data_IF_992285227705
#
_entry.id   IF_992285227705
#
_cell.length_a   1.000
_cell.length_b   1.000
_cell.length_c   1.000
_cell.angle_alpha   90.00
_cell.angle_beta   90.00
_cell.angle_gamma   90.00
#
_symmetry.space_group_name_H-M   'P 1'
#
loop_
_entity.id
_entity.type
_entity.pdbx_description
1 polymer ?
#
# COMPACT_ATOMS: atom_id res chain seq x y z
N UNK A 1 0.41 48.66 56.68
CA UNK A 1 -0.26 48.31 56.02
C UNK A 1 0.48 48.13 54.29
N UNK A 2 0.45 46.83 54.33
CA UNK A 2 1.24 45.48 53.15
C UNK A 2 0.28 44.91 52.64
N UNK A 3 0.04 45.10 51.47
CA UNK A 3 -0.50 44.81 50.36
C UNK A 3 0.58 43.57 49.66
N UNK A 4 -0.04 42.19 50.28
CA UNK A 4 0.65 41.11 49.73
C UNK A 4 -0.04 40.67 48.63
N UNK A 5 0.08 40.85 47.42
CA UNK A 5 -0.43 40.53 45.88
C UNK A 5 0.03 39.27 45.49
N UNK A 6 -0.25 38.26 45.43
CA UNK A 6 -0.62 36.85 45.43
C UNK A 6 -0.28 36.90 43.65
N UNK A 7 0.68 36.62 42.75
CA UNK A 7 0.76 36.26 41.66
C UNK A 7 0.89 35.02 41.03
N UNK A 8 -0.08 34.67 40.23
CA UNK A 8 -0.52 33.46 40.05
C UNK A 8 0.19 33.36 38.53
N UNK A 9 1.43 32.76 38.17
CA UNK A 9 1.97 32.17 37.42
C UNK A 9 1.42 30.70 36.93
N UNK A 10 0.51 31.30 35.38
CA UNK A 10 0.12 30.01 34.95
C UNK A 10 1.34 29.36 33.56
N UNK A 11 1.52 28.60 34.42
CA UNK A 11 2.85 27.73 33.36
C UNK A 11 1.63 26.67 32.49
N UNK A 12 1.67 27.51 31.35
CA UNK A 12 0.75 26.43 30.04
C UNK A 12 1.52 25.29 29.45
N UNK A 13 1.36 24.29 29.97
CA UNK A 13 1.88 22.93 29.48
C UNK A 13 1.27 23.09 28.13
N UNK A 14 2.31 22.97 27.31
CA UNK A 14 1.78 22.58 25.52
C UNK A 14 1.49 21.44 25.80
N UNK A 15 0.04 20.66 25.90
CA UNK A 15 -0.01 19.48 25.58
C UNK A 15 0.25 19.12 24.39
N UNK A 16 1.27 18.57 24.04
CA UNK A 16 1.41 18.29 22.81
C UNK A 16 0.49 16.48 23.04
N UNK A 17 -0.71 16.87 22.40
CA UNK A 17 -1.42 15.76 21.94
C UNK A 17 -0.78 15.06 20.77
N UNK A 18 0.21 14.16 21.01
CA UNK A 18 0.22 13.22 19.90
C UNK A 18 -1.04 12.32 19.84
N UNK A 19 -1.10 12.36 18.35
CA UNK A 19 -2.21 12.44 17.31
C UNK A 19 -1.86 10.55 17.35
N UNK A 20 -2.47 9.68 17.95
CA UNK A 20 -2.30 8.05 18.06
C UNK A 20 -2.00 7.89 16.76
N UNK A 21 -0.85 7.22 16.84
CA UNK A 21 -0.32 6.53 15.20
C UNK A 21 -1.16 5.53 14.94
N UNK A 22 -1.89 5.76 13.32
CA UNK A 22 -2.56 4.36 13.02
C UNK A 22 -1.48 2.75 13.33
N UNK A 23 -1.97 2.19 14.11
CA UNK A 23 -1.66 0.98 14.25
C UNK A 23 -0.94 0.48 13.04
N UNK A 24 0.13 0.45 12.42
CA UNK A 24 0.51 -0.51 11.24
C UNK A 24 0.16 -2.32 11.90
N UNK A 25 -0.54 -3.19 10.62
CA UNK A 25 -1.01 -4.41 10.67
C UNK A 25 0.35 -4.91 10.86
N UNK A 26 0.49 -5.82 11.57
CA UNK A 26 1.49 -6.67 12.99
C UNK A 26 1.85 -7.78 11.61
N UNK A 27 2.76 -8.28 10.85
CA UNK A 27 3.17 -9.91 10.84
C UNK A 27 3.47 -10.04 12.29
N UNK A 28 2.90 -11.25 12.68
CA UNK A 28 2.86 -12.16 13.18
C UNK A 28 3.76 -13.39 12.95
N UNK A 29 4.31 -14.03 13.65
CA UNK A 29 5.05 -15.31 13.48
C UNK A 29 4.89 -16.73 14.80
N UNK A 30 4.81 -17.58 15.17
CA UNK A 30 4.93 -18.66 16.10
C UNK A 30 6.44 -19.64 15.30
N UNK A 31 6.86 -19.28 17.02
CA UNK A 31 8.24 -20.37 16.56
C UNK A 31 8.34 -21.41 18.01
N UNK A 32 8.76 -22.82 18.11
CA UNK A 32 8.95 -23.40 18.86
C UNK A 32 10.52 -23.44 19.39
N UNK A 33 10.14 -23.45 20.53
CA UNK A 33 11.96 -23.71 21.37
C UNK A 33 11.77 -24.99 22.36
N UNK A 34 12.74 -25.50 22.36
CA UNK A 34 13.16 -26.72 23.29
C UNK A 34 14.02 -25.90 24.15
N UNK A 35 13.49 -26.33 25.65
CA UNK A 35 13.96 -25.51 26.81
C UNK A 35 14.23 -26.66 27.74
N UNK A 36 15.66 -26.39 28.15
CA UNK A 36 16.51 -27.40 29.48
C UNK A 36 16.68 -25.98 30.57
N UNK A 37 16.40 -26.86 31.81
CA UNK A 37 16.87 -25.85 32.99
C UNK A 37 15.92 -25.55 34.05
N UNK A 38 16.71 -25.41 35.38
CA UNK A 38 15.75 -25.61 36.50
C UNK A 38 14.51 -24.90 36.87
N UNK A 39 14.02 -23.87 35.99
CA UNK A 39 13.18 -22.64 36.47
C UNK A 39 11.87 -23.46 35.93
N UNK A 40 11.64 -24.12 34.55
CA UNK A 40 10.86 -24.79 34.19
C UNK A 40 10.03 -26.10 34.19
N UNK A 41 11.38 -26.94 34.37
CA UNK A 41 11.39 -28.44 34.68
C UNK A 41 13.29 -29.26 34.82
N UNK A 42 13.47 -29.67 35.86
CA UNK A 42 14.66 -29.78 36.15
C UNK A 42 14.95 -31.05 35.64
N UNK A 43 13.72 -31.71 34.87
CA UNK A 43 13.96 -33.52 34.65
C UNK A 43 13.75 -33.54 33.10
N UNK A 44 12.85 -32.58 32.01
CA UNK A 44 12.48 -32.93 31.13
C UNK A 44 12.47 -31.91 30.37
N UNK A 45 13.13 -31.98 28.80
CA UNK A 45 12.88 -31.13 28.08
C UNK A 45 11.43 -30.64 27.74
N UNK A 46 10.77 -28.87 27.60
CA UNK A 46 9.40 -28.31 27.65
C UNK A 46 9.73 -27.87 26.02
N UNK A 47 8.95 -28.18 25.68
CA UNK A 47 8.66 -27.24 24.28
C UNK A 47 7.10 -25.83 24.78
N UNK A 48 8.07 -24.85 24.46
CA UNK A 48 7.29 -23.77 24.49
C UNK A 48 7.02 -22.76 23.09
N UNK A 49 5.68 -22.16 22.65
CA UNK A 49 5.14 -21.52 21.55
C UNK A 49 6.17 -19.88 21.79
N UNK A 50 6.79 -19.36 21.02
CA UNK A 50 6.60 -18.17 21.46
C UNK A 50 6.29 -17.08 19.89
N UNK A 51 5.50 -16.37 19.86
CA UNK A 51 5.36 -15.41 18.97
C UNK A 51 6.35 -14.37 18.98
N UNK A 52 6.59 -13.97 17.65
CA UNK A 52 7.29 -12.87 17.33
C UNK A 52 6.50 -11.61 16.43
N UNK A 53 6.16 -10.58 16.37
CA UNK A 53 5.86 -9.44 16.07
C UNK A 53 6.24 -8.56 15.61
N UNK A 54 5.91 -7.93 14.49
CA UNK A 54 6.47 -7.27 13.92
C UNK A 54 5.59 -5.71 13.17
N UNK A 55 5.71 -4.78 12.58
CA UNK A 55 5.35 -3.77 11.84
C UNK A 55 5.44 -4.94 10.35
N UNK A 56 4.33 -4.90 9.90
CA UNK A 56 4.49 -5.32 8.19
C UNK A 56 4.87 -4.62 7.70
N UNK A 57 5.84 -3.68 7.39
CA UNK A 57 6.16 -2.25 6.27
C UNK A 57 7.59 -1.90 7.05
N UNK A 58 8.35 -1.54 6.99
CA UNK A 58 9.48 -0.16 7.67
C UNK A 58 10.25 0.43 6.66
N UNK A 59 10.60 1.38 7.13
CA UNK A 59 11.56 2.55 6.15
C UNK A 59 12.96 2.21 5.85
N UNK A 60 13.93 2.07 5.06
CA UNK A 60 14.89 1.67 5.43
C UNK A 60 15.63 3.25 6.29
N UNK A 61 16.60 2.68 7.31
CA UNK A 61 17.54 3.63 8.14
C UNK A 61 16.45 4.36 9.36
N UNK A 62 15.69 3.32 9.26
CA UNK A 62 14.79 3.62 10.89
C UNK A 62 14.74 2.59 11.73
N UNK A 63 14.21 2.57 12.90
CA UNK A 63 13.93 0.99 13.59
C UNK A 63 12.96 1.05 13.97
N UNK A 64 12.45 -0.06 14.46
CA UNK A 64 11.01 -0.50 14.60
C UNK A 64 11.00 -1.71 15.59
N UNK A 65 9.81 -1.65 16.48
CA UNK A 65 9.79 -2.30 17.53
C UNK A 65 9.40 -3.97 17.01
N UNK A 66 10.06 -4.75 17.82
CA UNK A 66 9.87 -6.23 17.32
C UNK A 66 9.86 -6.78 19.09
N UNK A 67 8.22 -7.59 18.72
CA UNK A 67 7.44 -7.88 20.27
C UNK A 67 7.83 -9.56 20.24
N UNK A 68 8.10 -9.86 21.22
CA UNK A 68 8.48 -11.27 21.71
C UNK A 68 7.06 -11.51 22.46
N UNK A 69 6.05 -12.47 21.81
CA UNK A 69 5.19 -12.70 22.77
C UNK A 69 5.89 -14.00 23.93
N UNK A 70 5.48 -13.73 25.13
CA UNK A 70 6.11 -15.11 25.66
C UNK A 70 4.58 -15.63 26.33
N UNK A 71 4.24 -17.16 26.13
CA UNK A 71 3.02 -17.63 26.47
C UNK A 71 3.21 -17.10 27.98
N UNK A 72 1.80 -17.95 28.17
CA UNK A 72 1.56 -18.45 30.12
C UNK A 72 2.61 -19.58 30.34
N UNK A 73 3.13 -19.63 31.49
CA UNK A 73 4.60 -20.63 31.88
C UNK A 73 4.39 -21.26 33.14
N UNK A 74 5.01 -22.22 33.53
CA UNK A 74 4.91 -22.46 34.35
C UNK A 74 5.98 -23.28 35.19
N UNK A 75 6.70 -22.65 36.40
CA UNK A 75 7.66 -22.65 37.49
C UNK A 75 7.60 -24.04 38.33
N UNK A 76 8.89 -24.43 38.17
CA UNK A 76 8.72 -25.65 38.67
C UNK A 76 8.64 -25.93 40.13
N UNK A 77 8.84 -24.51 40.38
CA UNK A 77 8.69 -23.97 42.08
C UNK A 77 8.18 -22.66 42.52
N UNK A 78 7.24 -22.29 43.08
CA UNK A 78 6.73 -20.92 43.27
C UNK A 78 7.61 -20.13 43.79
N UNK A 79 7.96 -18.80 43.52
CA UNK A 79 9.11 -17.98 44.45
C UNK A 79 8.45 -17.80 45.99
N UNK A 80 9.31 -17.43 46.57
CA UNK A 80 9.06 -17.08 47.93
C UNK A 80 8.95 -15.71 48.16
N UNK A 81 9.13 -15.12 47.30
CA UNK A 81 9.18 -13.13 46.97
C UNK A 81 8.34 -13.19 45.60
N UNK A 82 7.27 -12.15 45.39
CA UNK A 82 7.27 -11.71 44.39
C UNK A 82 8.44 -11.12 43.83
N UNK A 83 8.59 -11.74 42.49
CA UNK A 83 9.46 -11.14 41.43
C UNK A 83 9.48 -10.96 40.08
N UNK A 84 9.75 -10.62 38.93
CA UNK A 84 9.57 -10.94 37.65
C UNK A 84 10.43 -11.65 36.76
N UNK A 85 9.65 -12.16 36.17
CA UNK A 85 10.41 -13.13 35.16
C UNK A 85 10.99 -12.01 34.09
N UNK A 86 12.75 -12.45 33.84
CA UNK A 86 13.45 -12.08 32.75
C UNK A 86 14.00 -12.43 32.15
N UNK A 87 13.43 -11.86 30.46
CA UNK A 87 13.35 -12.48 29.22
C UNK A 87 14.38 -11.95 28.57
N UNK A 88 15.24 -12.50 27.93
CA UNK A 88 16.86 -12.37 26.98
C UNK A 88 16.54 -13.08 25.76
N UNK A 89 16.00 -12.66 25.00
CA UNK A 89 16.07 -13.67 23.59
C UNK A 89 17.29 -13.25 22.40
N UNK A 90 17.52 -13.76 22.26
CA UNK A 90 18.84 -13.42 21.12
C UNK A 90 17.88 -13.67 19.90
N UNK A 91 18.28 -12.49 18.61
CA UNK A 91 17.70 -13.03 17.12
C UNK A 91 18.83 -11.94 16.70
N UNK A 92 18.96 -12.51 15.49
CA UNK A 92 19.70 -11.95 14.39
C UNK A 92 19.17 -11.29 13.27
N UNK A 93 18.87 -9.47 13.18
CA UNK A 93 18.21 -9.47 12.14
C UNK A 93 19.06 -9.20 10.91
N UNK A 94 18.48 -9.71 9.43
CA UNK A 94 19.08 -9.38 7.92
C UNK A 94 18.61 -9.02 7.11
N UNK A 95 19.09 -7.66 6.34
CA UNK A 95 20.27 -6.85 7.20
C UNK A 95 19.83 -6.30 8.80
N UNK A 96 20.49 -5.97 9.16
CA UNK A 96 20.15 -4.60 10.41
C UNK A 96 21.04 -5.47 11.88
N UNK A 97 20.30 -4.70 12.75
CA UNK A 97 21.25 -5.30 14.31
C UNK A 97 19.82 -4.79 15.36
N UNK A 98 19.76 -5.69 16.19
CA UNK A 98 18.86 -4.96 17.40
C UNK A 98 20.05 -4.31 18.46
N UNK A 99 19.04 -3.55 18.61
CA UNK A 99 19.59 -2.02 19.28
C UNK A 99 19.86 -1.73 20.74
N UNK A 100 18.84 -2.84 21.44
CA UNK A 100 18.80 -2.86 22.76
C UNK A 100 18.99 -4.28 23.02
N UNK A 101 20.00 -4.78 22.82
CA UNK A 101 20.20 -6.33 23.08
C UNK A 101 20.12 -6.40 24.75
N UNK A 102 20.16 -7.73 25.01
CA UNK A 102 19.91 -8.22 26.44
C UNK A 102 18.59 -8.15 27.59
N UNK A 103 18.59 -8.67 28.54
CA UNK A 103 17.33 -9.09 29.17
C UNK A 103 16.49 -8.19 29.70
N UNK A 104 14.98 -8.33 29.09
CA UNK A 104 13.92 -7.31 29.10
C UNK A 104 13.04 -7.71 30.55
N UNK A 105 12.09 -6.66 30.82
CA UNK A 105 11.18 -7.24 32.07
C UNK A 105 10.06 -7.89 31.82
N UNK A 106 9.62 -9.32 31.70
CA UNK A 106 8.39 -10.13 31.45
C UNK A 106 7.52 -9.67 32.29
N UNK A 107 6.82 -10.40 32.82
CA UNK A 107 5.90 -10.78 33.52
C UNK A 107 5.92 -10.72 35.04
N UNK A 108 5.43 -10.13 36.15
CA UNK A 108 5.26 -10.58 37.40
C UNK A 108 4.70 -11.62 38.13
N UNK A 109 5.46 -12.27 38.63
CA UNK A 109 5.20 -13.52 39.20
C UNK A 109 5.28 -13.57 40.88
N UNK A 110 3.95 -13.98 41.52
CA UNK A 110 3.59 -13.29 42.70
C UNK A 110 4.20 -15.11 43.27
N UNK A 111 3.56 -15.42 44.56
CA UNK A 111 4.17 -16.73 45.33
C UNK A 111 3.20 -17.95 44.58
N UNK A 112 3.09 -17.93 42.87
CA UNK A 112 2.62 -19.28 42.06
C UNK A 112 3.83 -19.52 41.46
N UNK A 113 3.46 -21.09 40.68
CA UNK A 113 4.24 -21.70 39.85
C UNK A 113 3.86 -20.48 38.41
N UNK A 114 2.31 -20.64 37.96
CA UNK A 114 2.16 -19.24 36.86
C UNK A 114 2.89 -18.20 36.79
N UNK A 115 3.14 -18.30 35.33
CA UNK A 115 3.75 -16.96 35.43
C UNK A 115 2.80 -16.39 33.80
N UNK A 116 2.16 -15.41 34.10
CA UNK A 116 1.10 -14.93 33.16
C UNK A 116 1.66 -14.34 31.81
N UNK A 117 1.25 -14.64 30.57
CA UNK A 117 1.48 -14.24 29.48
C UNK A 117 2.14 -12.78 29.39
N UNK A 118 2.60 -12.55 29.14
CA UNK A 118 3.59 -10.65 28.37
C UNK A 118 4.23 -10.50 27.37
N UNK A 119 4.26 -9.68 26.53
CA UNK A 119 4.83 -9.31 25.64
C UNK A 119 5.95 -8.35 26.27
N UNK A 120 7.44 -8.44 25.32
CA UNK A 120 8.92 -7.80 25.45
C UNK A 120 9.04 -7.31 24.31
N UNK A 121 9.28 -5.53 24.36
CA UNK A 121 9.77 -5.63 22.79
C UNK A 121 10.90 -5.26 22.92
N UNK A 122 11.86 -5.37 21.50
CA UNK A 122 13.11 -4.98 20.89
C UNK A 122 13.02 -4.34 20.32
N UNK A 123 14.36 -3.39 19.80
CA UNK A 123 14.01 -2.01 18.83
C UNK A 123 15.47 -2.87 17.74
N UNK A 124 14.69 -2.97 16.37
CA UNK A 124 15.60 -3.49 15.50
C UNK A 124 15.61 -2.31 14.76
N UNK A 125 16.99 -2.21 14.31
CA UNK A 125 17.72 -0.88 13.76
C UNK A 125 17.46 -1.68 11.94
N UNK A 126 17.03 -0.93 10.84
CA UNK A 126 17.33 -0.98 9.36
C UNK A 126 18.34 -0.29 8.92
N UNK A 127 19.44 -0.60 8.43
CA UNK A 127 20.12 -0.21 7.44
C UNK A 127 19.75 1.07 6.69
N UNK A 128 19.91 2.38 6.19
CA UNK A 128 20.21 2.95 5.25
C UNK A 128 20.51 2.60 4.27
N UNK A 129 19.42 2.57 2.72
CA UNK A 129 19.83 1.62 1.58
C UNK A 129 19.56 0.05 1.64
N UNK A 130 18.64 -0.27 2.78
CA UNK A 130 18.23 -1.73 2.28
C UNK A 130 17.21 -1.96 1.67
N UNK A 131 17.13 -2.63 0.90
CA UNK A 131 16.10 -2.86 -0.08
C UNK A 131 15.02 -4.29 0.35
N UNK A 132 14.18 -4.24 0.05
CA UNK A 132 13.15 -5.49 0.16
C UNK A 132 12.57 -6.10 1.23
N UNK A 133 13.65 -6.53 1.99
CA UNK A 133 13.18 -7.29 3.32
C UNK A 133 14.40 -6.76 4.49
N UNK A 134 13.71 -7.31 5.82
CA UNK A 134 14.47 -7.58 7.04
C UNK A 134 14.23 -8.63 7.32
N UNK A 135 14.51 -9.54 7.45
CA UNK A 135 14.48 -10.96 8.11
C UNK A 135 15.11 -11.33 9.10
N UNK A 136 14.25 -11.28 10.54
CA UNK A 136 14.54 -11.96 12.31
C UNK A 136 14.70 -13.27 12.07
N UNK A 137 15.49 -13.57 12.51
CA UNK A 137 15.99 -15.21 12.81
C UNK A 137 16.02 -15.56 14.66
N UNK A 138 15.22 -16.20 14.86
CA UNK A 138 14.98 -16.81 16.59
C UNK A 138 16.38 -16.73 16.81
N UNK A 139 16.89 -16.85 17.87
CA UNK A 139 18.39 -17.66 17.96
C UNK A 139 17.94 -18.05 19.68
N UNK A 140 18.40 -18.67 20.46
CA UNK A 140 18.10 -18.73 22.11
C UNK A 140 17.78 -17.96 22.79
N UNK A 141 16.23 -18.41 23.64
CA UNK A 141 16.01 -17.55 24.58
C UNK A 141 16.09 -17.85 26.10
N UNK A 142 17.07 -17.29 27.10
CA UNK A 142 16.68 -17.53 28.01
C UNK A 142 16.09 -16.84 29.03
N UNK A 143 15.25 -17.44 30.09
CA UNK A 143 14.07 -17.52 30.70
C UNK A 143 15.31 -17.59 32.36
N UNK A 144 14.47 -16.53 33.03
CA UNK A 144 15.21 -15.97 34.58
C UNK A 144 13.97 -15.63 35.69
N UNK A 145 14.66 -15.37 36.62
CA UNK A 145 13.75 -14.38 37.88
C UNK A 145 14.65 -13.07 37.94
N UNK A 146 14.16 -11.94 38.32
CA UNK A 146 14.86 -11.16 38.75
C UNK A 146 15.04 -11.80 40.19
N UNK A 147 16.36 -11.79 40.90
CA UNK A 147 17.30 -11.82 42.26
C UNK A 147 16.00 -12.06 43.51
N UNK A 148 15.22 -13.67 43.97
CA UNK A 148 16.84 -13.64 44.31
C UNK A 148 17.36 -15.25 44.04
N UNK A 149 16.47 -15.73 42.54
CA UNK A 149 16.76 -17.05 42.39
C UNK A 149 18.16 -16.96 41.48
N UNK A 150 18.75 -18.26 41.46
CA UNK A 150 19.72 -18.70 40.35
C UNK A 150 19.14 -19.18 39.42
N UNK A 151 17.75 -19.92 38.86
CA UNK A 151 16.88 -20.64 38.46
C UNK A 151 17.29 -20.49 36.68
N UNK A 152 17.56 -20.69 36.36
CA UNK A 152 18.10 -20.35 34.54
C UNK A 152 17.33 -21.42 33.84
N UNK A 153 16.21 -20.96 32.52
CA UNK A 153 16.25 -22.14 31.75
C UNK A 153 16.58 -21.04 29.94
N UNK A 154 17.31 -22.25 29.90
CA UNK A 154 17.49 -21.65 28.13
C UNK A 154 17.26 -22.69 27.52
N UNK A 155 16.68 -21.83 26.40
CA UNK A 155 15.47 -22.66 25.18
C UNK A 155 16.44 -21.94 23.98
N UNK A 156 16.12 -23.69 23.22
CA UNK A 156 16.56 -23.14 21.84
C UNK A 156 15.47 -23.46 20.85
N UNK A 157 15.86 -22.18 19.46
CA UNK A 157 14.69 -22.75 19.19
C UNK A 157 14.86 -23.61 18.18
N UNK A 158 13.50 -24.70 17.89
CA UNK A 158 13.71 -25.78 16.27
C UNK A 158 13.40 -25.62 15.36
N UNK A 159 13.03 -24.18 14.70
CA UNK A 159 12.39 -23.81 13.79
C UNK A 159 14.07 -23.23 12.52
N UNK A 160 13.36 -23.17 11.48
CA UNK A 160 14.92 -22.69 10.65
C UNK A 160 14.11 -21.54 10.26
N UNK A 161 12.86 -21.09 10.23
CA UNK A 161 11.75 -19.74 9.96
C UNK A 161 12.00 -18.53 10.41
N UNK A 162 12.05 -17.42 9.67
CA UNK A 162 12.58 -16.23 9.83
C UNK A 162 10.94 -15.16 9.73
N UNK A 163 10.68 -14.42 10.71
CA UNK A 163 9.62 -13.32 10.35
C UNK A 163 10.15 -12.60 9.71
N UNK A 164 10.19 -12.09 8.39
CA UNK A 164 10.04 -11.48 7.25
C UNK A 164 9.38 -9.39 7.78
N UNK A 165 10.24 -8.78 7.32
CA UNK A 165 9.72 -7.38 8.07
C UNK A 165 10.04 -6.93 6.15
N UNK A 166 8.65 -6.31 5.52
CA UNK A 166 9.01 -5.91 4.30
C UNK A 166 9.30 -4.49 4.92
N UNK A 167 10.62 -4.01 3.35
CA UNK A 167 10.89 -2.50 3.80
C UNK A 167 9.59 -2.17 2.94
N UNK A 168 9.00 -0.89 3.22
CA UNK A 168 7.83 -0.15 2.80
C UNK A 168 8.36 1.19 2.85
N UNK A 169 7.66 1.42 1.84
CA UNK A 169 8.15 3.44 1.31
C UNK A 169 9.39 3.48 0.77
N UNK A 170 10.08 2.86 -0.57
CA UNK A 170 11.62 3.36 -0.65
C UNK A 170 12.15 2.55 -1.80
N UNK A 171 11.92 1.51 -2.55
CA UNK A 171 12.48 0.89 -3.80
C UNK A 171 13.30 -0.08 -3.04
N UNK A 172 12.67 -1.31 -3.29
CA UNK A 172 12.90 -2.34 -3.06
C UNK A 172 13.14 -3.11 -4.02
N UNK A 173 14.46 -3.80 -4.39
CA UNK A 173 15.05 -4.37 -5.75
C UNK A 173 14.25 -6.08 -5.70
N UNK A 174 13.50 -5.94 -5.40
CA UNK A 174 12.39 -6.97 -5.83
C UNK A 174 11.37 -6.55 -7.27
N UNK A 175 10.49 -7.19 -7.96
CA UNK A 175 9.57 -6.88 -8.86
C UNK A 175 8.33 -6.10 -8.27
N UNK A 176 8.01 -6.23 -7.03
CA UNK A 176 6.78 -5.85 -6.25
C UNK A 176 7.02 -4.90 -5.48
N UNK A 177 5.93 -3.91 -5.20
CA UNK A 177 5.83 -2.63 -4.27
C UNK A 177 4.69 -2.63 -3.57
N UNK A 178 4.06 -2.81 -2.36
CA UNK A 178 3.69 -2.67 -1.55
C UNK A 178 3.13 -0.63 -0.93
N UNK A 179 1.57 -0.41 -1.73
CA UNK A 179 1.14 0.86 -2.19
C UNK A 179 -0.23 1.47 -0.96
N UNK A 180 0.13 1.91 -0.05
CA UNK A 180 -0.97 2.14 0.97
C UNK A 180 -2.00 2.93 0.51
N UNK A 181 -3.05 3.08 -0.43
CA UNK A 181 -3.97 3.50 -1.22
C UNK A 181 -4.98 4.15 0.02
N UNK A 182 -5.55 5.28 -0.29
CA UNK A 182 -6.58 6.05 0.68
C UNK A 182 -7.62 6.31 -0.58
N UNK A 183 -8.68 5.29 0.15
CA UNK A 183 -9.77 5.30 -0.75
C UNK A 183 -10.74 5.76 -0.12
N UNK A 184 -11.81 6.37 -0.96
CA UNK A 184 -13.17 7.62 -0.91
C UNK A 184 -14.22 7.26 -1.78
N UNK A 185 -15.49 7.00 -1.26
CA UNK A 185 -16.19 6.84 -1.92
C UNK A 185 -16.88 8.34 -2.82
N UNK A 186 -16.70 8.69 -4.09
CA UNK A 186 -16.76 9.65 -4.78
C UNK A 186 -18.20 10.39 -4.77
N UNK A 187 -19.51 9.43 -4.62
CA UNK A 187 -20.99 9.69 -4.65
C UNK A 187 -20.68 10.37 -2.56
N UNK A 188 -21.28 10.92 -2.44
CA UNK A 188 -20.89 11.88 -1.12
C UNK A 188 -22.52 11.27 -0.30
N UNK A 189 -22.87 10.25 -0.64
CA UNK A 189 -23.39 9.07 0.12
C UNK A 189 -22.13 8.65 0.92
N UNK A 190 -22.12 8.69 2.47
CA UNK A 190 -21.34 8.01 2.87
C UNK A 190 -21.56 6.47 3.38
N UNK A 191 -20.20 5.65 3.01
CA UNK A 191 -20.49 4.15 3.33
C UNK A 191 -19.52 3.88 4.53
N UNK A 192 -20.07 2.40 5.66
CA UNK A 192 -19.29 2.75 7.07
C UNK A 192 -18.02 2.06 6.06
N UNK A 193 -17.58 1.22 5.31
CA UNK A 193 -16.49 1.30 4.54
C UNK A 193 -15.39 1.94 4.56
N UNK A 194 -16.13 3.11 4.42
CA UNK A 194 -14.81 4.46 3.71
C UNK A 194 -15.24 5.75 4.29
N UNK A 195 -13.98 6.45 4.56
CA UNK A 195 -12.81 6.29 3.91
C UNK A 195 -11.72 5.40 4.63
N UNK A 196 -11.32 4.28 3.45
CA UNK A 196 -10.35 3.45 3.59
C UNK A 196 -8.80 3.72 3.08
N UNK A 197 -8.35 2.79 4.23
CA UNK A 197 -6.65 2.92 3.97
C UNK A 197 -6.49 1.37 3.21
N UNK A 198 -6.15 0.92 2.03
CA UNK A 198 -6.41 -0.33 1.17
C UNK A 198 -4.61 -0.79 0.79
N UNK A 199 -4.07 -1.52 1.40
CA UNK A 199 -2.45 -1.88 0.65
C UNK A 199 -2.90 -2.71 -0.62
N UNK A 200 -2.33 -2.24 -1.41
CA UNK A 200 -2.12 -3.21 -2.49
C UNK A 200 -0.52 -3.57 -3.28
N UNK A 201 -0.34 -4.66 -3.17
CA UNK A 201 0.85 -4.96 -4.16
C UNK A 201 0.89 -4.68 -5.47
N UNK A 202 1.61 -3.76 -5.94
CA UNK A 202 1.68 -3.32 -7.19
C UNK A 202 3.19 -3.69 -7.84
N UNK A 203 2.97 -4.55 -9.41
CA UNK A 203 3.68 -4.57 -9.67
C UNK A 203 3.63 -4.21 -10.88
N UNK A 204 4.79 -3.02 -11.72
CA UNK A 204 4.88 -2.75 -13.10
C UNK A 204 5.92 -3.28 -14.37
N UNK A 205 5.78 -3.75 -15.15
CA UNK A 205 6.34 -4.74 -15.86
C UNK A 205 6.21 -3.93 -17.28
N UNK A 206 7.52 -2.96 -17.31
CA UNK A 206 7.83 -1.66 -18.48
C UNK A 206 8.14 -2.73 -19.49
N UNK A 207 8.04 -2.35 -20.82
CA UNK A 207 8.16 -2.72 -22.16
C UNK A 207 9.82 -2.70 -22.22
N UNK A 208 10.23 -4.32 -22.86
CA UNK A 208 11.26 -4.27 -23.06
C UNK A 208 12.50 -3.85 -23.88
N UNK A 209 11.64 -3.40 -25.08
CA UNK A 209 12.06 -2.04 -26.00
C UNK A 209 11.03 -0.70 -26.38
N UNK A 210 11.74 0.29 -25.69
CA UNK A 210 10.39 1.25 -26.64
C UNK A 210 11.03 2.09 -27.53
N UNK A 211 10.49 2.74 -28.56
CA UNK A 211 11.50 3.96 -29.99
C UNK A 211 10.42 5.10 -29.57
N UNK A 212 11.46 6.18 -29.80
CA UNK A 212 10.70 7.36 -29.40
C UNK A 212 9.58 7.39 -30.71
N UNK A 213 8.28 8.38 -30.82
CA UNK A 213 6.96 8.27 -31.24
C UNK A 213 6.27 7.08 -31.55
N UNK A 214 6.95 5.70 -30.66
CA UNK A 214 6.03 4.83 -31.19
C UNK A 214 5.34 4.55 -29.37
N UNK A 215 3.80 3.75 -29.30
CA UNK A 215 3.48 3.46 -28.12
C UNK A 215 4.34 2.43 -27.29
N UNK A 216 4.22 2.83 -25.72
CA UNK A 216 5.18 1.57 -25.36
C UNK A 216 4.23 0.99 -24.35
N UNK A 217 3.86 -0.31 -24.34
CA UNK A 217 2.99 -0.84 -23.26
C UNK A 217 3.49 -1.34 -21.83
N UNK A 218 3.04 -0.55 -21.00
CA UNK A 218 3.19 -0.76 -19.30
C UNK A 218 2.03 -1.74 -18.79
N UNK A 219 2.46 -3.26 -18.29
CA UNK A 219 1.86 -4.20 -17.47
C UNK A 219 2.00 -3.96 -16.16
N UNK A 220 0.65 -3.17 -15.19
CA UNK A 220 0.51 -3.24 -14.31
C UNK A 220 -0.33 -4.60 -13.55
N UNK A 221 0.16 -4.73 -12.58
CA UNK A 221 -0.67 -6.03 -11.88
C UNK A 221 -0.71 -5.32 -10.07
N UNK A 222 -2.16 -5.94 -9.55
CA UNK A 222 -2.41 -5.74 -8.54
C UNK A 222 -2.40 -6.72 -7.56
N UNK A 223 -2.44 -6.74 -6.46
CA UNK A 223 -2.84 -7.70 -5.38
C UNK A 223 -3.49 -6.92 -4.06
N UNK A 224 -4.50 -6.98 -3.65
CA UNK A 224 -5.13 -6.38 -2.08
C UNK A 224 -4.41 -7.05 -1.73
N UNK A 225 -3.42 -6.87 -0.34
CA UNK A 225 -2.71 -7.38 0.46
C UNK A 225 -3.68 -7.32 2.21
N UNK A 226 -4.00 -8.13 2.80
CA UNK A 226 -4.51 -8.32 4.02
C UNK A 226 -4.39 -7.89 5.13
N UNK A 227 -3.17 -6.61 4.95
CA UNK A 227 -2.35 -5.39 6.19
C UNK A 227 -3.18 -4.74 5.90
N UNK A 228 -3.69 -3.44 4.79
CA UNK A 228 -4.92 -2.88 4.94
C UNK A 228 -5.85 -3.20 5.20
N UNK A 229 -7.08 -2.00 5.22
CA UNK A 229 -8.91 -2.13 5.07
C UNK A 229 -8.74 -2.93 3.71
N UNK A 230 -10.06 -3.82 3.92
CA UNK A 230 -10.76 -4.80 2.81
C UNK A 230 -11.27 -3.33 1.65
N UNK A 231 -10.68 -3.51 0.55
CA UNK A 231 -11.28 -2.74 -0.38
C UNK A 231 -13.04 -3.47 -1.06
N UNK A 232 -14.13 -3.01 -0.24
CA UNK A 232 -15.22 -3.47 -0.41
C UNK A 232 -15.57 -2.73 -1.55
N UNK A 233 -16.81 -3.11 -2.45
CA UNK A 233 -17.94 -2.25 -3.13
C UNK A 233 -19.19 -1.72 -1.96
N UNK A 234 -18.79 -0.59 -2.44
CA UNK A 234 -20.05 0.53 -1.56
C UNK A 234 -21.42 0.21 -1.74
N UNK A 235 -22.36 0.97 -1.71
CA UNK A 235 -23.70 0.44 -1.56
C UNK A 235 -23.75 2.03 -2.96
N UNK A 236 -24.16 1.31 -3.99
CA UNK A 236 -24.56 1.79 -5.29
C UNK A 236 -23.51 1.76 -6.18
N UNK A 237 -22.06 1.07 -5.84
CA UNK A 237 -21.41 0.56 -6.57
C UNK A 237 -22.11 -0.38 -8.28
N UNK A 238 -21.35 0.14 -9.42
CA UNK A 238 -21.68 -0.19 -10.41
C UNK A 238 -21.60 -2.48 -10.44
N UNK A 239 -23.02 -2.84 -9.98
CA UNK A 239 -22.77 -4.46 -10.59
C UNK A 239 -22.36 -5.33 -11.98
N UNK A 240 -22.62 -4.47 -12.51
CA UNK A 240 -22.90 -4.46 -14.29
C UNK A 240 -21.43 -3.77 -15.17
N UNK A 241 -20.59 -4.67 -15.59
CA UNK A 241 -19.27 -4.10 -16.23
C UNK A 241 -19.00 -3.43 -15.46
N UNK A 242 -18.90 -3.47 -13.82
CA UNK A 242 -17.10 -2.35 -14.01
C UNK A 242 -16.34 -2.68 -13.90
N UNK A 243 -15.62 -1.33 -13.88
CA UNK A 243 -14.12 -1.11 -14.48
C UNK A 243 -13.14 -0.83 -13.60
N UNK A 244 -11.73 -0.71 -13.59
CA UNK A 244 -10.62 -0.48 -12.80
C UNK A 244 -10.10 0.60 -13.48
N UNK A 245 -9.61 1.27 -13.92
CA UNK A 245 -9.04 2.57 -14.10
C UNK A 245 -7.38 2.90 -13.32
N UNK A 246 -6.39 2.58 -13.77
CA UNK A 246 -5.30 2.24 -13.57
C UNK A 246 -4.67 4.05 -13.98
N UNK A 247 -3.56 4.50 -12.69
CA UNK A 247 -3.03 5.78 -13.49
C UNK A 247 -1.75 5.11 -12.92
N UNK A 248 -0.69 5.50 -14.14
CA UNK A 248 0.74 5.44 -13.48
C UNK A 248 0.88 7.12 -13.82
N UNK A 249 2.39 7.55 -12.86
CA UNK A 249 3.05 8.62 -13.01
C UNK A 249 4.35 8.43 -13.83
N UNK A 250 4.68 9.01 -14.75
CA UNK A 250 5.65 8.97 -15.84
C UNK A 250 6.65 10.06 -16.06
N UNK A 251 8.19 10.18 -16.49
CA UNK A 251 8.60 11.40 -16.29
C UNK A 251 9.92 10.78 -16.99
N UNK A 252 10.50 11.57 -18.45
CA UNK A 252 11.55 11.81 -19.16
C UNK A 252 11.00 11.04 -20.23
N UNK A 253 12.20 11.25 -21.38
CA UNK A 253 12.02 11.31 -22.72
C UNK A 253 10.55 11.90 -23.62
N UNK A 254 10.28 12.59 -23.12
CA UNK A 254 9.25 13.42 -23.35
C UNK A 254 7.91 12.63 -23.58
N UNK A 255 7.40 12.07 -22.28
CA UNK A 255 6.28 11.19 -21.48
C UNK A 255 5.11 12.10 -21.14
N UNK A 256 4.12 11.86 -21.52
CA UNK A 256 2.94 12.38 -20.57
C UNK A 256 3.26 12.18 -19.16
N UNK A 257 3.03 13.25 -18.16
CA UNK A 257 3.12 12.81 -16.79
C UNK A 257 2.59 12.27 -16.21
N UNK A 258 1.01 11.64 -16.72
CA UNK A 258 0.21 10.81 -16.33
C UNK A 258 -0.34 9.76 -17.65
N UNK A 259 -0.46 8.58 -17.63
CA UNK A 259 -0.87 7.89 -18.15
C UNK A 259 -2.18 6.73 -17.32
N UNK A 260 -3.12 6.51 -18.23
CA UNK A 260 -4.18 5.85 -17.70
C UNK A 260 -4.40 4.35 -18.14
N UNK A 261 -4.47 3.59 -17.85
CA UNK A 261 -5.33 2.15 -18.37
C UNK A 261 -6.51 1.76 -17.92
N UNK A 262 -7.24 0.57 -18.52
CA UNK A 262 -8.42 0.38 -18.15
C UNK A 262 -8.50 -1.38 -18.18
N UNK A 263 -9.23 -1.44 -17.04
CA UNK A 263 -9.90 -3.44 -17.18
C UNK A 263 -11.50 -3.22 -16.76
N UNK A 264 -11.68 -4.27 -17.25
CA UNK A 264 -13.14 -4.88 -16.57
C UNK A 264 -12.81 -5.64 -15.28
N UNK A 265 -13.36 -5.42 -14.23
CA UNK A 265 -13.43 -6.09 -12.79
C UNK A 265 -14.23 -7.01 -13.42
N UNK A 266 -14.30 -8.54 -12.51
CA UNK A 266 -15.40 -9.46 -12.15
C UNK A 266 -16.68 -9.00 -11.84
N UNK A 267 -17.37 -10.18 -11.46
CA UNK A 267 -18.43 -9.75 -10.98
C UNK A 267 -18.33 -9.49 -9.15
N UNK A 268 -19.19 -8.32 -9.16
CA UNK A 268 -19.10 -7.53 -8.06
C UNK A 268 -20.15 -7.26 -7.03
N UNK A 269 -20.10 -8.01 -5.61
CA UNK A 269 -21.30 -7.75 -4.90
C UNK A 269 -21.12 -6.52 -3.85
N UNK A 270 -21.98 -5.84 -3.92
CA UNK A 270 -22.14 -5.44 -2.96
C UNK A 270 -22.05 -5.84 -1.19
N UNK A 271 -21.21 -5.04 -0.57
CA UNK A 271 -20.64 -5.30 0.84
C UNK A 271 -19.21 -6.15 0.25
N UNK A 272 -19.12 -7.21 -0.36
CA UNK A 272 -17.36 -7.90 -0.73
C UNK A 272 -16.35 -7.36 -1.25
N UNK A 273 -15.52 -7.70 -0.76
CA UNK A 273 -14.28 -7.63 -1.22
C UNK A 273 -14.13 -7.38 -2.55
N UNK A 274 -13.44 -6.28 -3.64
CA UNK A 274 -13.18 -6.47 -5.17
C UNK A 274 -12.21 -7.24 -5.17
N UNK A 275 -12.25 -8.03 -6.15
CA UNK A 275 -11.16 -8.46 -6.72
C UNK A 275 -10.38 -7.91 -7.96
N UNK A 276 -9.46 -7.90 -7.82
CA UNK A 276 -8.55 -6.86 -8.79
C UNK A 276 -8.36 -7.87 -10.06
N UNK A 277 -8.03 -7.25 -11.58
CA UNK A 277 -7.99 -8.04 -12.54
C UNK A 277 -6.59 -8.53 -12.40
N UNK A 278 -6.24 -9.56 -13.32
CA UNK A 278 -5.13 -10.14 -13.55
C UNK A 278 -3.86 -9.37 -13.48
N UNK A 279 -4.03 -8.44 -14.51
CA UNK A 279 -3.78 -7.66 -15.27
C UNK A 279 -4.12 -6.55 -16.03
N UNK A 280 -3.56 -5.08 -16.01
CA UNK A 280 -4.26 -3.73 -16.65
C UNK A 280 -3.03 -3.24 -17.64
N UNK A 281 -3.17 -3.33 -18.93
CA UNK A 281 -2.02 -2.52 -19.73
C UNK A 281 -1.87 -0.72 -19.88
N UNK A 282 -1.36 -0.65 -19.79
CA UNK A 282 -1.01 1.06 -19.72
C UNK A 282 -0.42 1.55 -21.06
N UNK A 283 -0.95 2.42 -22.12
CA UNK A 283 -0.14 3.25 -23.34
C UNK A 283 0.62 4.32 -22.59
N UNK A 284 1.71 4.38 -23.15
CA UNK A 284 2.53 6.00 -23.47
C UNK A 284 3.31 6.02 -24.68
N UNK A 285 3.08 7.10 -25.26
CA UNK A 285 4.03 7.79 -26.31
C UNK A 285 5.63 8.66 -25.74
N UNK A 286 6.54 8.07 -26.30
CA UNK A 286 7.77 8.79 -25.43
C UNK A 286 7.93 9.57 -27.37
N UNK A 287 8.57 11.00 -26.50
CA UNK A 287 9.10 11.58 -28.36
C UNK A 287 10.03 11.70 -28.56
N UNK A 288 11.08 11.86 -26.90
CA UNK A 288 12.32 12.53 -27.49
C UNK A 288 12.87 10.60 -27.04
N UNK A 289 13.94 10.40 -27.03
CA UNK A 289 15.00 9.09 -26.78
C UNK A 289 15.32 9.79 -24.94
N UNK A 290 15.76 8.79 -24.78
CA UNK A 290 16.29 8.45 -23.04
C UNK A 290 15.61 7.35 -22.25
N UNK A 291 16.03 7.80 -20.85
CA UNK A 291 15.46 6.75 -20.01
C UNK A 291 13.72 7.86 -19.56
N UNK A 292 12.77 6.50 -19.16
CA UNK A 292 11.44 6.86 -19.00
C UNK A 292 12.07 6.34 -17.22
N UNK A 293 10.51 6.56 -16.28
CA UNK A 293 11.02 6.53 -14.80
C UNK A 293 9.19 6.51 -14.79
N UNK A 294 8.53 5.10 -14.64
CA UNK A 294 7.33 5.18 -14.11
C UNK A 294 7.01 4.63 -12.35
N UNK A 295 6.35 5.59 -11.85
CA UNK A 295 5.80 4.93 -10.48
C UNK A 295 4.50 4.96 -10.15
N UNK A 296 3.64 4.18 -9.48
CA UNK A 296 2.66 4.18 -9.48
C UNK A 296 1.55 5.26 -9.25
N UNK A 297 0.24 5.36 -9.40
CA UNK A 297 -0.33 6.43 -9.46
C UNK A 297 -1.52 5.80 -8.75
N UNK A 298 -2.60 6.73 -9.14
CA UNK A 298 -3.97 6.70 -8.70
C UNK A 298 -4.45 6.23 -9.14
N UNK A 299 -5.89 4.75 -8.06
CA UNK A 299 -6.58 4.22 -8.90
C UNK A 299 -8.40 4.72 -8.50
N UNK A 300 -9.03 4.33 -9.73
CA UNK A 300 -10.55 4.70 -10.04
C UNK A 300 -11.30 3.52 -10.56
N UNK A 301 -12.32 3.17 -9.18
CA UNK A 301 -13.54 2.05 -9.72
C UNK A 301 -14.79 2.55 -9.95
N UNK A 302 -15.39 1.93 -10.76
CA UNK A 302 -16.58 2.48 -11.32
C UNK A 302 -17.04 2.42 -13.03
N UNK A 303 -17.94 3.33 -13.58
CA UNK A 303 -17.79 3.14 -14.72
C UNK A 303 -17.13 3.82 -15.94
N UNK A 304 -16.72 5.03 -15.18
CA UNK A 304 -15.60 6.06 -15.52
C UNK A 304 -14.59 6.05 -14.67
N UNK A 305 -13.14 6.93 -15.45
CA UNK A 305 -12.23 7.40 -14.67
C UNK A 305 -12.60 8.53 -14.18
N UNK A 306 -13.61 9.20 -14.92
CA UNK A 306 -13.45 10.80 -14.42
C UNK A 306 -14.94 11.32 -13.47
N UNK A 307 -15.35 10.37 -13.09
CA UNK A 307 -16.62 9.95 -12.08
C UNK A 307 -16.35 8.49 -11.63
N UNK A 308 -15.46 8.13 -10.85
CA UNK A 308 -15.37 6.56 -10.42
C UNK A 308 -16.68 6.52 -9.12
N UNK A 309 -16.83 5.67 -8.95
CA UNK A 309 -17.67 5.28 -7.77
C UNK A 309 -16.26 5.17 -6.25
N UNK A 310 -15.37 4.95 -6.67
CA UNK A 310 -14.28 4.59 -5.43
C UNK A 310 -12.86 5.43 -6.11
N UNK A 311 -12.13 6.51 -5.26
CA UNK A 311 -11.24 6.99 -5.79
C UNK A 311 -10.70 6.89 -4.56
N UNK A 312 -9.00 6.27 -5.07
CA UNK A 312 -8.23 5.72 -3.78
C UNK A 312 -6.68 6.18 -4.60
N UNK A 313 -6.47 6.89 -3.90
CA UNK A 313 -4.61 8.18 -3.62
C UNK A 313 -3.40 7.22 -3.52
N UNK A 314 -2.48 7.32 -4.26
CA UNK A 314 -1.61 7.07 -4.19
C UNK A 314 -0.65 8.32 -3.21
N UNK A 315 -0.07 7.52 -2.59
CA UNK A 315 1.29 8.53 -1.50
C UNK A 315 1.74 9.26 -2.63
N UNK A 316 2.01 9.77 -2.35
CA UNK A 316 3.14 11.40 -3.19
C UNK A 316 4.67 10.99 -3.35
N UNK A 317 5.28 10.41 -2.32
CA UNK A 317 6.69 9.87 -1.85
C UNK A 317 6.95 8.39 -1.77
N UNK A 318 7.85 7.87 -1.41
CA UNK A 318 8.32 6.75 -1.33
C UNK A 318 7.62 5.30 -2.23
N UNK A 319 7.14 5.87 -3.42
CA UNK A 319 6.95 4.60 -4.51
C UNK A 319 7.82 3.98 -4.65
N UNK A 320 8.13 2.78 -5.55
CA UNK A 320 9.01 2.57 -6.39
C UNK A 320 9.04 2.93 -7.73
N UNK A 321 10.33 3.22 -8.08
CA UNK A 321 10.65 3.90 -9.66
C UNK A 321 10.65 2.54 -10.28
N UNK A 322 9.61 2.23 -11.24
CA UNK A 322 10.85 1.56 -12.22
C UNK A 322 11.10 2.34 -13.87
N UNK A 323 12.09 1.96 -14.82
CA UNK A 323 12.47 2.49 -15.79
C UNK A 323 12.92 1.72 -16.98
N UNK A 324 12.84 2.52 -18.08
CA UNK A 324 12.86 1.53 -19.36
C UNK A 324 13.79 2.77 -20.64
N UNK A 325 14.70 2.22 -21.42
CA UNK A 325 15.20 2.97 -22.48
C UNK A 325 14.20 3.11 -23.47
N UNK A 326 14.27 4.65 -23.85
CA UNK A 326 13.51 5.11 -25.31
C UNK A 326 14.78 4.98 -26.50
N UNK A 327 14.89 4.10 -27.30
CA UNK A 327 15.74 4.06 -28.51
C UNK A 327 15.08 5.26 -30.09
N UNK A 328 16.26 5.84 -29.98
CA UNK A 328 16.09 6.11 -31.89
C UNK A 328 15.04 5.62 -32.64
N UNK A 329 14.31 6.34 -32.91
CA UNK A 329 13.65 5.71 -34.84
C UNK A 329 14.76 5.56 -35.67
N UNK A 330 15.27 4.77 -35.92
CA UNK A 330 16.71 4.45 -37.09
C UNK A 330 15.70 3.91 -37.51
N UNK A 331 14.55 4.40 -38.32
CA UNK A 331 14.02 4.30 -40.16
C UNK A 331 15.71 3.77 -41.07
N UNK A 332 16.35 2.99 -40.63
CA UNK A 332 17.55 3.46 -41.96
C UNK A 332 16.40 2.79 -43.27
N UNK A 333 16.70 4.26 -44.16
CA UNK A 333 15.94 3.34 -45.47
C UNK A 333 16.75 2.63 -45.84
N UNK A 334 15.98 1.13 -45.67
CA UNK A 334 16.73 0.35 -46.83
C UNK A 334 17.02 0.78 -48.37
N UNK A 335 18.84 0.83 -48.14
CA UNK A 335 19.29 0.97 -49.26
C UNK A 335 18.85 0.11 -50.29
N UNK A 336 18.30 0.24 -51.45
CA UNK A 336 18.45 -0.55 -52.99
C UNK A 336 19.25 -2.00 -52.74
N UNK A 337 18.43 -2.68 -53.19
CA UNK A 337 19.35 -3.95 -53.45
C UNK A 337 19.37 -3.97 -55.10
N UNK A 338 20.43 -3.92 -55.58
CA UNK A 338 20.30 -4.02 -57.06
C UNK A 338 19.41 -5.40 -57.31
N UNK A 339 19.25 -5.07 -58.71
CA UNK A 339 18.54 -6.23 -59.57
C UNK A 339 19.57 -6.98 -60.27
N UNK A 340 19.56 -8.77 -59.65
CA UNK A 340 20.10 -9.37 -60.43
C UNK A 340 19.34 -10.01 -61.52
N UNK A 341 19.53 -9.80 -62.67
CA UNK A 341 18.75 -10.64 -63.74
C UNK A 341 19.33 -11.69 -64.12
N UNK A 342 18.06 -13.14 -63.41
CA UNK A 342 17.82 -14.12 -63.82
C UNK A 342 16.41 -13.93 -64.71
N UNK A 343 16.83 -14.53 -66.02
CA UNK A 343 15.76 -15.01 -66.58
C UNK A 343 15.03 -16.20 -66.64
N UNK A 344 13.58 -15.96 -65.73
CA UNK A 344 12.59 -17.13 -65.93
C UNK A 344 11.19 -16.75 -66.69
N UNK A 345 10.75 -17.11 -67.48
CA UNK A 345 9.31 -17.16 -67.79
C UNK A 345 8.43 -17.97 -67.23
N UNK A 346 7.52 -16.84 -66.99
CA UNK A 346 6.38 -16.92 -66.13
C UNK A 346 5.16 -17.60 -66.99
N UNK A 347 4.82 -19.03 -66.60
CA UNK A 347 3.43 -19.96 -67.13
C UNK A 347 2.19 -18.55 -66.73
N UNK A 348 0.99 -18.34 -67.40
CA UNK A 348 0.12 -17.74 -67.01
C UNK A 348 -0.37 -18.80 -66.11
N UNK A 349 -1.08 -18.49 -64.85
CA UNK A 349 -1.64 -18.83 -64.00
C UNK A 349 -3.30 -18.48 -64.43
N UNK A 350 -4.08 -18.93 -64.40
CA UNK A 350 -5.67 -18.53 -64.76
C UNK A 350 -6.74 -18.45 -63.40
N UNK A 351 -6.61 -17.63 -63.07
CA UNK A 351 -7.81 -16.97 -61.50
C UNK A 351 -8.77 -17.32 -62.37
N UNK A 352 -9.57 -18.11 -61.51
CA UNK A 352 -11.42 -18.01 -62.11
C UNK A 352 -11.63 -16.98 -60.96
N UNK A 353 -12.73 -16.51 -61.28
CA UNK A 353 -13.71 -14.98 -60.53
C UNK A 353 -15.06 -15.51 -60.78
N UNK A 354 -15.38 -16.70 -58.83
CA UNK A 354 -17.16 -16.53 -59.63
C UNK A 354 -17.74 -15.33 -58.45
N UNK A 355 -18.68 -15.07 -59.37
CA UNK A 355 -19.71 -14.31 -58.83
C UNK A 355 -21.17 -14.83 -58.41
N UNK A 356 -21.25 -14.91 -56.70
CA UNK A 356 -22.22 -15.62 -56.77
C UNK A 356 -23.28 -14.03 -56.41
N UNK A 357 -24.23 -14.55 -57.07
CA UNK A 357 -25.17 -13.22 -57.31
C UNK A 357 -26.49 -13.94 -55.97
N UNK A 358 -26.34 -13.34 -54.99
CA UNK A 358 -27.47 -13.61 -53.65
C UNK A 358 -28.70 -12.46 -54.43
N UNK A 359 -29.70 -13.55 -55.19
CA UNK A 359 -31.26 -13.03 -55.13
C UNK A 359 -31.96 -13.03 -53.97
N UNK A 360 -32.12 -11.71 -53.07
CA UNK A 360 -32.52 -11.87 -51.69
C UNK A 360 -34.82 -11.96 -51.88
N UNK A 361 -35.11 -13.09 -51.31
CA UNK A 361 -36.28 -13.83 -51.12
C UNK A 361 -37.01 -12.42 -50.52
N UNK A 362 -38.02 -12.04 -51.25
CA UNK A 362 -38.94 -11.32 -50.98
C UNK A 362 -39.69 -11.44 -49.71
N UNK A 363 -39.49 -11.48 -48.80
CA UNK A 363 -39.84 -11.37 -47.63
C UNK A 363 -40.75 -9.86 -47.20
N UNK A 364 -41.88 -9.87 -47.16
CA UNK A 364 -42.16 -8.34 -46.64
C UNK A 364 -42.02 -8.02 -45.71
N UNK A 365 -41.11 -7.09 -45.05
CA UNK A 365 -41.22 -6.30 -43.83
C UNK A 365 -40.45 -5.36 -43.98
N UNK A 366 -41.90 -3.75 -43.95
CA UNK A 366 -41.19 -2.57 -44.25
C UNK A 366 -40.53 -2.17 -42.81
N UNK A 367 -39.25 -1.94 -43.32
CA UNK A 367 -38.15 -0.73 -43.11
C UNK A 367 -39.19 0.65 -41.91
N UNK A 368 -39.06 -0.04 -41.30
CA UNK A 368 -39.35 1.81 -40.58
C UNK A 368 -38.27 2.40 -39.70
N UNK A 369 -37.77 3.24 -40.86
CA UNK A 369 -36.64 4.54 -40.23
C UNK A 369 -37.29 5.29 -39.05
N UNK A 370 -36.82 5.20 -37.63
CA UNK A 370 -37.40 5.96 -36.87
C UNK A 370 -36.82 7.44 -37.30
N UNK A 371 -38.35 8.33 -37.14
CA UNK A 371 -38.49 9.77 -37.38
C UNK A 371 -37.87 10.16 -35.72
N UNK A 372 -36.91 10.61 -35.27
CA UNK A 372 -36.80 11.51 -34.33
C UNK A 372 -35.37 11.36 -33.86
N UNK A 373 -33.92 11.63 -35.08
CA UNK A 373 -32.98 12.02 -35.22
C UNK A 373 -32.62 13.17 -35.22
N UNK A 374 -33.77 14.44 -35.08
CA UNK A 374 -33.39 15.87 -35.16
C UNK A 374 -33.88 16.98 -33.76
N UNK A 375 -34.32 16.03 -32.54
CA UNK A 375 -34.35 16.42 -30.98
C UNK A 375 -33.54 16.14 -29.91
N UNK A 376 -32.42 16.59 -30.15
CA UNK A 376 -31.46 16.14 -29.03
C UNK A 376 -30.40 17.41 -28.74
N UNK A 377 -31.09 18.82 -29.36
CA UNK A 377 -30.66 20.10 -29.23
C UNK A 377 -30.94 20.45 -28.01
N UNK A 378 -31.17 20.26 -26.76
CA UNK A 378 -31.67 20.39 -25.61
C UNK A 378 -31.40 20.02 -24.30
N UNK A 379 -29.62 20.64 -23.73
CA UNK A 379 -29.48 20.48 -22.10
C UNK A 379 -28.03 21.49 -22.06
N UNK A 380 -28.41 22.06 -22.06
CA UNK A 380 -27.82 23.54 -21.80
C UNK A 380 -28.25 24.28 -20.45
N UNK A 381 -29.10 23.38 -19.59
CA UNK A 381 -29.79 24.02 -18.34
C UNK A 381 -29.66 23.08 -16.88
N UNK A 382 -28.68 22.61 -16.81
CA UNK A 382 -28.35 21.59 -15.64
C UNK A 382 -26.69 22.49 -15.43
N UNK A 383 -26.32 23.26 -15.66
CA UNK A 383 -25.06 23.69 -15.00
C UNK A 383 -24.95 24.07 -13.67
N UNK A 384 -23.95 24.12 -12.92
CA UNK A 384 -24.02 24.33 -11.06
C UNK A 384 -24.50 26.16 -11.66
N UNK A 385 -25.52 26.88 -10.94
CA UNK A 385 -25.66 28.30 -11.13
C UNK A 385 -24.07 28.67 -10.72
N UNK A 386 -23.67 29.54 -10.99
CA UNK A 386 -22.41 30.83 -11.06
C UNK A 386 -22.69 31.80 -9.43
N UNK A 387 -24.09 31.57 -9.08
CA UNK A 387 -24.41 32.22 -8.00
C UNK A 387 -23.72 31.44 -6.90
N UNK A 388 -23.73 30.36 -6.85
CA UNK A 388 -23.34 29.45 -5.82
C UNK A 388 -21.89 29.57 -5.03
N UNK A 389 -21.05 29.31 -6.01
CA UNK A 389 -19.79 29.98 -5.81
C UNK A 389 -19.21 31.11 -5.53
N UNK A 390 -20.31 32.12 -6.34
CA UNK A 390 -19.63 33.67 -5.11
C UNK A 390 -20.66 33.50 -3.96
N UNK A 391 -21.64 32.63 -3.38
CA UNK A 391 -22.52 32.47 -1.93
C UNK A 391 -21.11 31.72 -1.11
N UNK A 392 -20.10 31.05 -2.00
CA UNK A 392 -19.48 29.86 -1.36
C UNK A 392 -17.96 30.78 -0.57
N UNK A 393 -18.14 31.80 -1.75
CA UNK A 393 -16.59 32.66 -1.80
C UNK A 393 -16.80 33.94 -0.49
N UNK A 394 -18.08 34.34 -0.93
CA UNK A 394 -18.45 35.55 0.38
C UNK A 394 -18.43 35.07 2.16
N UNK A 395 -18.93 33.53 1.79
CA UNK A 395 -18.80 33.34 3.04
C UNK A 395 -17.54 33.33 3.91
N UNK A 396 -16.93 32.38 3.07
CA UNK A 396 -15.29 32.47 3.29
C UNK A 396 -14.07 33.55 3.69
N UNK A 397 -14.85 34.63 2.93
CA UNK A 397 -14.11 36.06 3.41
C UNK A 397 -14.84 36.93 4.50
N UNK A 398 -15.96 36.15 5.14
CA UNK A 398 -16.44 36.82 6.05
C UNK A 398 -16.18 36.35 7.16
N UNK A 399 -15.74 34.85 7.56
CA UNK A 399 -15.10 34.38 8.41
C UNK A 399 -13.70 34.38 8.64
N UNK A 400 -13.17 34.70 7.48
CA UNK A 400 -11.17 35.65 7.63
C UNK A 400 -11.79 37.06 8.02
N UNK A 401 -12.76 37.72 8.11
CA UNK A 401 -12.60 39.02 8.47
C UNK A 401 -13.28 39.00 10.13
N UNK A 402 -14.17 37.97 10.41
CA UNK A 402 -14.29 38.24 11.87
C UNK A 402 -13.17 37.51 12.58
N UNK A 403 -12.85 36.18 12.35
CA UNK A 403 -11.24 35.84 12.57
C UNK A 403 -10.00 36.97 13.31
N UNK A 404 -10.06 37.87 11.75
CA UNK A 404 -8.86 39.20 12.04
C UNK A 404 -9.32 39.95 12.90
N UNK A 405 -10.58 40.27 13.26
CA UNK A 405 -11.17 41.44 14.36
C UNK A 405 -11.11 40.82 15.81
N UNK A 406 -11.39 39.45 15.89
CA UNK A 406 -11.50 39.10 17.29
C UNK A 406 -9.90 38.88 17.48
N UNK A 407 -9.06 38.67 17.03
CA UNK A 407 -7.54 38.79 17.44
C UNK A 407 -7.04 40.09 17.21
N UNK A 408 -7.37 41.12 17.04
CA UNK A 408 -7.08 42.31 17.32
C UNK A 408 -7.60 42.88 18.62
N UNK A 409 -9.01 42.69 18.61
CA UNK A 409 -8.96 43.11 20.41
C UNK A 409 -9.12 42.84 20.96
N UNK A 410 -7.92 41.07 21.15
CA UNK A 410 -7.39 40.50 22.34
C UNK A 410 -6.22 41.19 22.26
N UNK A 411 -5.48 42.00 21.69
CA UNK A 411 -4.34 42.60 21.42
C UNK A 411 -3.84 43.93 21.91
N UNK A 412 -5.29 44.33 22.05
CA UNK A 412 -4.98 46.20 22.46
C UNK A 412 -5.54 46.17 23.70
N UNK A 413 -5.83 45.34 24.55
CA UNK A 413 -6.39 45.33 26.36
C UNK A 413 -4.93 44.75 26.87
N UNK A 414 -3.84 44.95 25.78
CA UNK A 414 -2.87 44.18 26.88
C UNK A 414 -1.24 45.78 26.91
N UNK A 415 -2.17 47.10 26.65
CA UNK A 415 -0.80 48.20 26.95
C UNK A 415 -1.71 48.23 27.77
#
# INVERSE_FOLDING_TARGET
MGLTGTLAIFVGSIFVVSTPTAALAAVTKQFSYACTGSLLSSTTTQTVSVGLSAPDSVTAGTTFDLTVKIPELTLATAPTAATTLQVNATMTPTPGSIQDPGAKTGANVTTSTTVPAKDVVYKVSVPTGTTGKVSVKPGQLVLSLLSPSTATTTCTTQSTEVLDVTIGTGGGGGTDDVVEYDCDVASGGGDADYPADVDIKVTMTPPTSATANADASITWTGVVQSTGQSLKAPTGFPTTSPKMFVTVKASGAGVPTTATGEATLGTVTIGQPITLPTSVTVKIKPTTTGTVTLTAGDLAFGTSASSPSIKCLAPTTGLKTFTFQVGSSTGTPTTSSTPTNTTSTPKPTKTSTATVTVTPSSSTKKSKTPKAGADTGGGGEAGPDGRMFILTGTALVGAAAVGGLVMRRRNATRG
#
